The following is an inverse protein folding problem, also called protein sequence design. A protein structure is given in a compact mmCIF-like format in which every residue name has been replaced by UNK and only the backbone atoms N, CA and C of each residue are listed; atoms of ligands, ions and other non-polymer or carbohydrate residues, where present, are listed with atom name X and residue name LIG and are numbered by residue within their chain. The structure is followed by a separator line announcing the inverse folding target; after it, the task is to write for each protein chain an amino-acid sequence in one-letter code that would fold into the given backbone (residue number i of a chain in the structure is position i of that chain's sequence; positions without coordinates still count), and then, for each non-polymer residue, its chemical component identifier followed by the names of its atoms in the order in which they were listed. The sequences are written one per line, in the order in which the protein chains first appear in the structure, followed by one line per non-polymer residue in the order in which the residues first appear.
data_IF_702447498328
#
_entry.id   IF_702447498328
#
_cell.length_a   1.000
_cell.length_b   1.000
_cell.length_c   1.000
_cell.angle_alpha   90.00
_cell.angle_beta   90.00
_cell.angle_gamma   90.00
#
_symmetry.space_group_name_H-M   'P 1'
#
loop_
_entity.id
_entity.type
_entity.pdbx_description
1 polymer ?
#
# COMPACT_ATOMS: atom_id res chain seq x y z
N UNK A 1 17.08 -10.41 -0.34
CA UNK A 1 15.47 -10.02 -0.10
C UNK A 1 14.78 -10.89 -1.23
N UNK A 2 14.07 -11.34 -0.76
CA UNK A 2 13.56 -12.30 -1.77
C UNK A 2 11.65 -11.82 -2.26
N UNK A 3 11.59 -11.69 -3.11
CA UNK A 3 9.90 -11.65 -3.76
C UNK A 3 8.96 -12.48 -2.77
N UNK A 4 7.81 -12.16 -2.11
CA UNK A 4 6.70 -12.82 -1.21
C UNK A 4 5.09 -12.13 -1.81
N UNK A 5 4.43 -13.37 -1.17
CA UNK A 5 2.61 -12.57 -1.15
C UNK A 5 2.05 -13.08 -0.21
N UNK A 6 2.53 -12.11 0.88
CA UNK A 6 2.07 -12.14 1.96
C UNK A 6 0.12 -12.01 1.50
N UNK A 7 -0.55 -12.81 2.81
CA UNK A 7 -2.41 -12.64 3.45
C UNK A 7 -2.56 -12.14 4.29
N UNK A 8 -2.98 -10.64 4.28
CA UNK A 8 -3.58 -10.38 5.71
C UNK A 8 -4.19 -11.22 7.13
N UNK A 9 -3.92 -11.09 7.92
CA UNK A 9 -4.09 -11.88 8.82
C UNK A 9 -5.52 -11.53 8.95
N UNK A 10 -6.12 -12.91 9.34
CA UNK A 10 -7.74 -13.13 9.26
C UNK A 10 -8.52 -12.34 8.14
N UNK A 11 -8.16 -12.71 7.02
CA UNK A 11 -8.96 -12.05 5.59
C UNK A 11 -8.03 -13.14 4.60
N UNK A 12 -8.91 -12.97 3.28
CA UNK A 12 -8.58 -13.45 2.67
C UNK A 12 -7.60 -12.49 1.55
N UNK A 13 -7.62 -11.08 1.65
CA UNK A 13 -6.85 -9.91 0.94
C UNK A 13 -5.48 -10.57 1.22
N UNK A 14 -4.53 -10.51 0.19
CA UNK A 14 -3.20 -10.61 -0.33
C UNK A 14 -2.44 -9.11 -1.05
N UNK A 15 -1.29 -9.07 -1.08
CA UNK A 15 -0.48 -8.25 -1.58
C UNK A 15 0.66 -8.85 -1.42
N UNK A 16 1.56 -8.49 -2.73
CA UNK A 16 2.67 -8.63 -3.36
C UNK A 16 3.92 -7.92 -3.02
N UNK A 17 5.05 -8.04 -2.51
CA UNK A 17 6.19 -7.44 -1.91
C UNK A 17 7.10 -7.67 -2.85
N UNK A 18 8.01 -6.64 -3.12
CA UNK A 18 9.15 -7.06 -4.68
C UNK A 18 10.25 -6.47 -4.07
N UNK A 19 11.27 -7.50 -4.14
CA UNK A 19 12.66 -6.50 -3.39
C UNK A 19 13.52 -5.66 -4.07
N UNK A 20 13.74 -4.78 -3.73
CA UNK A 20 14.10 -3.37 -4.42
C UNK A 20 15.69 -3.53 -3.77
N UNK A 21 16.46 -3.99 -5.23
CA UNK A 21 18.11 -3.98 -4.42
C UNK A 21 18.65 -2.10 -4.34
N UNK A 22 19.66 -1.96 -3.42
CA UNK A 22 20.39 -1.17 -3.29
C UNK A 22 21.35 -1.06 -4.04
N UNK A 23 21.54 0.43 -4.09
CA UNK A 23 22.78 1.23 -5.57
C UNK A 23 22.30 2.55 -5.64
N UNK A 24 23.16 3.13 -6.19
CA UNK A 24 22.69 4.61 -7.08
C UNK A 24 21.66 4.79 -8.61
N UNK A 25 21.29 5.39 -8.52
CA UNK A 25 20.10 5.90 -9.53
C UNK A 25 20.07 7.53 -10.16
N UNK A 26 20.11 7.78 -11.23
CA UNK A 26 20.01 9.22 -11.31
C UNK A 26 18.12 9.81 -10.87
N UNK A 27 17.57 10.36 -9.62
CA UNK A 27 16.33 10.80 -9.61
C UNK A 27 16.36 12.03 -10.41
N UNK A 28 14.98 12.46 -10.83
CA UNK A 28 14.44 12.97 -11.70
C UNK A 28 14.23 13.52 -13.47
N UNK A 29 13.70 14.38 -14.00
CA UNK A 29 13.49 14.58 -15.21
C UNK A 29 14.21 15.45 -15.87
N UNK A 30 14.86 14.55 -17.40
CA UNK A 30 15.90 15.05 -18.47
C UNK A 30 15.27 16.29 -18.39
N UNK A 31 16.14 18.07 -19.08
CA UNK A 31 15.76 19.10 -18.54
C UNK A 31 14.64 19.02 -20.60
N UNK A 32 15.53 18.22 -21.14
CA UNK A 32 14.84 18.33 -22.38
C UNK A 32 13.67 17.29 -22.89
N UNK A 33 12.98 16.78 -22.02
CA UNK A 33 11.78 15.45 -21.97
C UNK A 33 10.54 16.36 -21.88
N UNK A 34 9.80 16.40 -22.86
CA UNK A 34 8.60 16.74 -23.18
C UNK A 34 7.39 16.15 -21.81
N UNK A 35 6.90 17.55 -21.51
CA UNK A 35 6.68 17.25 -19.91
C UNK A 35 6.97 17.51 -19.30
N UNK A 36 8.15 17.60 -18.69
CA UNK A 36 8.71 18.07 -17.64
C UNK A 36 8.27 19.36 -16.88
N UNK A 37 7.78 19.06 -15.54
CA UNK A 37 7.37 20.28 -14.98
C UNK A 37 8.59 20.47 -14.20
N UNK A 38 8.66 22.10 -13.37
CA UNK A 38 9.98 22.57 -12.72
C UNK A 38 10.10 21.59 -11.87
N UNK A 39 9.18 21.07 -10.94
CA UNK A 39 9.23 20.44 -9.76
C UNK A 39 10.25 18.99 -9.92
N UNK A 40 10.41 18.48 -11.03
CA UNK A 40 10.87 16.99 -11.45
C UNK A 40 12.67 17.28 -11.50
N UNK A 41 13.23 18.68 -11.11
CA UNK A 41 14.50 18.70 -11.28
C UNK A 41 15.16 19.52 -9.91
N UNK A 42 16.12 19.29 -10.30
CA UNK A 42 17.57 19.16 -11.08
C UNK A 42 17.25 17.41 -11.14
N UNK A 43 18.09 16.72 -12.17
CA UNK A 43 18.58 15.42 -11.90
C UNK A 43 19.56 15.34 -10.76
N UNK A 44 19.80 14.44 -10.37
CA UNK A 44 20.83 13.84 -8.75
C UNK A 44 21.09 12.43 -8.98
N UNK A 45 22.00 12.09 -8.05
CA UNK A 45 22.78 10.94 -7.89
C UNK A 45 21.96 10.59 -6.26
N UNK A 46 21.19 9.13 -6.38
CA UNK A 46 20.65 8.82 -5.25
C UNK A 46 20.78 7.62 -5.11
N UNK A 47 21.84 7.66 -3.86
CA UNK A 47 22.17 6.18 -3.50
C UNK A 47 20.90 5.58 -2.47
N UNK A 48 20.63 4.69 -2.42
CA UNK A 48 19.47 3.43 -1.98
C UNK A 48 20.24 2.32 -0.99
N UNK A 49 19.66 2.06 0.27
CA UNK A 49 19.71 0.65 0.74
C UNK A 49 19.23 -0.68 0.38
N UNK A 50 18.79 -1.83 0.47
CA UNK A 50 18.32 -2.52 -0.23
C UNK A 50 16.73 -2.46 0.69
N UNK A 51 15.47 -2.26 0.09
CA UNK A 51 14.17 -2.52 0.36
C UNK A 51 12.94 -3.15 -0.05
N UNK A 52 11.82 -3.44 0.93
CA UNK A 52 10.43 -4.15 -0.27
C UNK A 52 10.09 -3.21 -0.55
N UNK A 53 9.30 -3.19 -1.69
CA UNK A 53 7.81 -2.29 -2.00
C UNK A 53 6.72 -3.20 -2.53
N UNK A 54 5.79 -2.25 -2.53
CA UNK A 54 4.67 -3.40 -2.80
C UNK A 54 4.24 -3.02 -4.21
N UNK A 55 3.99 -4.51 -5.12
CA UNK A 55 3.78 -4.66 -6.34
C UNK A 55 2.97 -3.51 -7.22
N UNK A 56 2.00 -3.29 -6.38
CA UNK A 56 0.66 -2.25 -6.70
C UNK A 56 0.74 -1.36 -5.65
N UNK A 57 -0.48 -0.21 -5.80
CA UNK A 57 -0.56 0.63 -4.95
C UNK A 57 -1.70 -0.16 -3.99
N UNK A 58 -1.72 0.59 -2.84
CA UNK A 58 -3.02 -0.40 -1.80
C UNK A 58 -4.37 -0.03 -2.35
N UNK A 59 -5.04 -1.52 -2.24
CA UNK A 59 -6.37 -1.70 -3.39
C UNK A 59 -7.71 -1.17 -2.55
N UNK A 60 -8.72 -1.09 -2.88
CA UNK A 60 -9.64 -0.82 -1.78
C UNK A 60 -10.22 -2.23 -1.24
N UNK A 61 -9.85 -3.18 -1.44
CA UNK A 61 -10.04 -4.70 -1.05
C UNK A 61 -8.87 -4.68 0.42
N UNK A 62 -7.54 -3.86 0.19
CA UNK A 62 -6.62 -3.41 1.61
C UNK A 62 -7.53 -2.64 2.36
N UNK A 63 -7.45 -1.28 1.93
CA UNK A 63 -7.95 0.05 2.56
C UNK A 63 -8.98 -0.41 3.23
N UNK A 64 -9.81 -0.81 2.95
CA UNK A 64 -11.53 -1.13 3.37
C UNK A 64 -11.66 -1.86 4.88
N UNK A 65 -10.59 -3.12 4.85
CA UNK A 65 -10.35 -3.81 5.82
C UNK A 65 -9.87 -2.72 7.29
N UNK A 66 -9.05 -2.21 6.63
CA UNK A 66 -8.44 -0.78 8.00
C UNK A 66 -9.43 0.23 8.23
N UNK A 67 -10.09 0.77 7.01
CA UNK A 67 -11.21 1.62 7.18
C UNK A 67 -12.81 1.37 8.08
N UNK A 68 -12.79 -0.28 7.95
CA UNK A 68 -14.32 -0.32 8.43
C UNK A 68 -14.03 -1.57 9.63
N UNK A 69 -13.80 -1.27 10.72
CA UNK A 69 -13.47 -2.08 11.96
C UNK A 69 -14.26 -3.43 11.90
N UNK A 70 -16.10 -3.17 11.37
CA UNK A 70 -16.77 -4.03 11.50
C UNK A 70 -16.87 -4.81 10.33
N UNK A 71 -15.99 -4.99 9.32
CA UNK A 71 -15.62 -6.06 8.26
C UNK A 71 -14.50 -6.80 8.79
N UNK A 72 -13.25 -5.98 9.45
CA UNK A 72 -12.16 -6.81 9.35
C UNK A 72 -12.54 -8.01 10.89
N UNK A 73 -13.61 -7.06 11.99
CA UNK A 73 -13.94 -8.10 13.11
C UNK A 73 -14.92 -9.28 12.37
N UNK A 74 -15.87 -9.21 10.92
CA UNK A 74 -16.38 -10.33 10.99
C UNK A 74 -15.44 -11.14 10.15
N UNK A 75 -14.63 -10.84 9.49
CA UNK A 75 -13.64 -11.57 8.95
C UNK A 75 -12.42 -12.28 10.30
N UNK A 76 -12.10 -11.54 10.81
CA UNK A 76 -11.62 -12.56 12.21
C UNK A 76 -12.66 -13.39 12.45
N UNK A 77 -13.63 -12.85 13.16
CA UNK A 77 -14.53 -14.08 13.51
C UNK A 77 -14.36 -15.56 12.74
N UNK A 78 -14.01 -15.69 12.32
CA UNK A 78 -14.21 -16.64 10.76
C UNK A 78 -13.02 -17.56 10.36
N UNK A 79 -11.80 -16.73 10.27
CA UNK A 79 -10.47 -16.39 9.89
C UNK A 79 -9.49 -15.81 10.81
N UNK A 80 -8.86 -16.92 11.71
CA UNK A 80 -8.07 -16.70 12.91
C UNK A 80 -6.82 -15.89 12.16
N UNK A 81 -6.91 -14.70 12.96
CA UNK A 81 -5.45 -13.65 13.00
C UNK A 81 -4.08 -14.04 13.37
N UNK A 82 -3.33 -13.38 13.39
CA UNK A 82 -1.87 -14.04 14.28
C UNK A 82 -2.09 -13.18 15.94
N UNK A 83 -2.25 -14.11 17.18
CA UNK A 83 -2.63 -13.53 18.11
C UNK A 83 -1.37 -12.86 18.70
N UNK A 84 0.30 -13.32 18.29
CA UNK A 84 1.31 -12.74 18.37
C UNK A 84 1.19 -11.19 17.90
N UNK A 85 1.01 -10.96 16.73
CA UNK A 85 1.21 -9.68 15.87
C UNK A 85 -0.08 -8.99 16.34
N UNK A 86 -0.90 -9.36 16.52
CA UNK A 86 -1.80 -8.60 17.07
C UNK A 86 -1.48 -8.03 18.69
N UNK A 87 -0.97 -8.67 19.51
CA UNK A 87 -0.51 -8.28 21.12
C UNK A 87 0.63 -6.77 20.83
N UNK A 88 1.04 -6.80 19.48
CA UNK A 88 2.14 -5.80 19.06
C UNK A 88 1.81 -4.47 18.83
N UNK A 89 0.51 -4.31 18.72
CA UNK A 89 -0.40 -2.91 18.97
C UNK A 89 -1.15 -3.03 20.11
N UNK A 90 -0.69 -1.73 20.75
CA UNK A 90 -1.26 -0.99 21.87
C UNK A 90 -2.90 -0.54 21.33
N UNK A 91 -2.88 0.21 20.54
CA UNK A 91 -4.04 1.05 19.89
C UNK A 91 -4.20 1.11 18.64
N UNK A 92 -4.97 1.14 18.13
CA UNK A 92 -5.02 1.20 16.48
C UNK A 92 -6.37 2.24 16.33
N UNK A 93 -5.49 3.05 15.56
CA UNK A 93 -6.50 4.84 14.93
C UNK A 93 -7.26 4.37 13.35
N UNK A 94 -7.67 4.49 13.10
CA UNK A 94 -8.66 4.69 11.83
C UNK A 94 -9.18 5.76 10.99
N UNK A 95 -9.08 5.92 9.68
CA UNK A 95 -9.62 6.70 8.87
C UNK A 95 -11.47 7.72 9.84
N UNK A 96 -11.43 8.70 9.22
CA UNK A 96 -12.63 9.19 9.16
C UNK A 96 -14.11 8.49 8.17
N UNK A 97 -14.97 8.36 8.67
CA UNK A 97 -15.77 7.08 7.94
C UNK A 97 -15.81 8.25 6.62
N UNK A 98 -15.99 8.29 4.84
CA UNK A 98 -16.13 8.48 4.29
C UNK A 98 -17.42 9.09 3.71
N UNK A 99 -17.70 10.40 3.40
CA UNK A 99 -18.83 10.96 3.33
C UNK A 99 -19.51 10.52 1.74
N UNK A 100 -19.28 10.18 1.18
CA UNK A 100 -19.36 9.82 -0.38
C UNK A 100 -18.87 8.10 -0.52
N UNK A 101 -19.57 7.52 -1.44
CA UNK A 101 -18.86 6.44 -2.66
C UNK A 101 -17.56 7.09 -3.13
N UNK A 102 -16.32 6.78 -2.68
CA UNK A 102 -14.99 7.08 -2.88
C UNK A 102 -14.43 6.02 -4.11
N UNK A 103 -14.56 5.00 -4.67
CA UNK A 103 -14.17 4.74 -5.89
C UNK A 103 -14.76 5.93 -7.12
N UNK A 104 -15.59 6.60 -6.67
CA UNK A 104 -16.19 7.55 -8.37
C UNK A 104 -16.20 6.74 -9.13
N UNK A 105 -17.11 6.18 -9.16
CA UNK A 105 -17.85 5.06 -10.41
C UNK A 105 -16.38 4.07 -10.96
N UNK A 106 -15.62 4.20 -10.12
CA UNK A 106 -14.30 3.68 -11.03
C UNK A 106 -14.96 1.90 -10.73
N UNK A 107 -15.00 1.51 -9.39
CA UNK A 107 -14.90 0.16 -8.87
C UNK A 107 -13.97 0.04 -7.71
N UNK A 108 -14.09 -0.91 -7.03
CA UNK A 108 -13.03 -0.88 -5.88
C UNK A 108 -12.98 -2.60 -6.06
N UNK A 109 -12.87 -3.72 -6.60
CA UNK A 109 -12.53 -4.77 -6.50
C UNK A 109 -11.19 -4.82 -7.41
N UNK A 110 -10.12 -4.96 -6.98
CA UNK A 110 -8.62 -5.33 -7.15
C UNK A 110 -8.66 -3.54 -7.77
N UNK A 111 -9.06 -2.42 -7.77
CA UNK A 111 -8.90 -1.30 -8.05
C UNK A 111 -7.92 -0.85 -6.91
N UNK A 112 -7.19 0.07 -7.14
CA UNK A 112 -6.49 1.56 -6.32
C UNK A 112 -7.11 1.94 -5.42
N UNK A 113 -6.74 2.18 -4.11
CA UNK A 113 -7.76 2.92 -2.97
C UNK A 113 -7.47 4.81 -3.06
N UNK A 114 -8.15 5.09 -4.53
CA UNK A 114 -7.75 6.76 -4.95
C UNK A 114 -8.30 7.53 -3.75
N UNK A 115 -7.74 8.70 -3.30
CA UNK A 115 -8.78 9.91 -2.15
C UNK A 115 -8.69 11.29 -3.48
#
# INVERSE_FOLDING_TARGET
MKPYTNTIPGTTVRYVMVPIPGGEFVMGTPETEPGRKPDEGPQHRVKIEPFWMGAFEVTWNEYELFMYPEEERKLRETLKSDPEGDKLADAVTRPSKPYVEMSFGMGKDGYPAIA
#
